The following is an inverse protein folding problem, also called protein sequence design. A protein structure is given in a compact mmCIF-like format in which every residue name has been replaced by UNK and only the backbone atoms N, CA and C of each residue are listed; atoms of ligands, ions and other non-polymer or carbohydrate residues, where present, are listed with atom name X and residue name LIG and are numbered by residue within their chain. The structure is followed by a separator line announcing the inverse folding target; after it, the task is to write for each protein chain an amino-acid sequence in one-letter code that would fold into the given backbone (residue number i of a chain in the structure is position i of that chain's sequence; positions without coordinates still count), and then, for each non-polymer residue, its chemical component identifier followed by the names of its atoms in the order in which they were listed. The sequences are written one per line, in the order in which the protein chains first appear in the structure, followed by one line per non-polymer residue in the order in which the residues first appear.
data_IF_965786713449
#
_entry.id   IF_965786713449
#
_cell.length_a   1.000
_cell.length_b   1.000
_cell.length_c   1.000
_cell.angle_alpha   90.00
_cell.angle_beta   90.00
_cell.angle_gamma   90.00
#
_symmetry.space_group_name_H-M   'P 1'
#
loop_
_entity.id
_entity.type
_entity.pdbx_description
1 polymer ?
#
# COMPACT_ATOMS: atom_id res chain seq x y z
N UNK A 1 -13.46 15.63 -17.08
CA UNK A 1 -13.23 14.86 -15.93
C UNK A 1 -11.79 14.83 -15.14
N UNK A 2 -11.11 15.19 -15.09
CA UNK A 2 -9.45 14.41 -14.71
C UNK A 2 -9.28 13.54 -13.34
N UNK A 3 -8.31 12.90 -13.02
CA UNK A 3 -8.43 11.76 -12.42
C UNK A 3 -8.76 11.90 -10.97
N UNK A 4 -8.43 13.12 -10.47
CA UNK A 4 -8.62 13.61 -9.15
C UNK A 4 -10.26 13.71 -9.08
N UNK A 5 -10.96 14.55 -9.85
CA UNK A 5 -12.42 14.13 -9.60
C UNK A 5 -12.88 12.61 -9.96
N UNK A 6 -12.51 11.97 -11.00
CA UNK A 6 -12.81 10.45 -11.25
C UNK A 6 -12.96 10.05 -9.99
N UNK A 7 -11.28 10.15 -8.98
CA UNK A 7 -11.00 9.35 -7.53
C UNK A 7 -12.70 9.32 -6.75
N UNK A 8 -12.62 11.58 -6.69
CA UNK A 8 -13.08 11.86 -5.47
C UNK A 8 -14.69 11.19 -5.93
N UNK A 9 -15.08 11.32 -6.73
CA UNK A 9 -16.52 10.54 -7.40
C UNK A 9 -16.98 9.10 -7.16
N UNK A 10 -15.86 8.53 -7.04
CA UNK A 10 -15.77 6.58 -6.35
C UNK A 10 -15.74 6.73 -5.17
N UNK A 11 -15.04 7.89 -4.80
CA UNK A 11 -14.89 7.68 -3.17
C UNK A 11 -16.80 8.05 -2.42
N UNK A 12 -17.24 9.10 -3.41
CA UNK A 12 -19.05 9.62 -2.76
C UNK A 12 -20.02 8.64 -2.90
N UNK A 13 -19.27 7.53 -3.66
CA UNK A 13 -20.11 6.62 -4.71
C UNK A 13 -21.29 7.09 -5.73
N UNK A 14 -20.62 8.15 -6.53
CA UNK A 14 -21.42 8.71 -7.31
C UNK A 14 -20.99 8.37 -8.62
N UNK A 15 -19.48 7.77 -8.64
CA UNK A 15 -18.92 7.03 -10.34
C UNK A 15 -18.76 5.36 -9.79
N UNK A 16 -20.45 4.47 -10.03
CA UNK A 16 -20.24 2.98 -9.43
C UNK A 16 -20.27 2.17 -10.77
N UNK A 17 -20.32 2.99 -11.76
CA UNK A 17 -20.16 2.07 -13.35
C UNK A 17 -18.76 2.21 -13.70
N UNK A 18 -17.84 2.80 -13.36
CA UNK A 18 -16.56 3.14 -14.14
C UNK A 18 -15.70 2.55 -13.11
N UNK A 19 -14.68 1.79 -13.74
CA UNK A 19 -13.99 0.79 -12.89
C UNK A 19 -12.44 1.61 -13.04
N UNK A 20 -11.86 1.93 -12.03
CA UNK A 20 -10.47 2.49 -12.36
C UNK A 20 -9.23 2.12 -12.17
N UNK A 21 -8.07 2.11 -12.84
CA UNK A 21 -7.21 0.77 -12.81
C UNK A 21 -5.94 1.64 -12.25
N UNK A 22 -5.30 0.98 -10.97
CA UNK A 22 -3.97 0.85 -10.28
C UNK A 22 -3.67 0.32 -9.71
N UNK A 23 -2.73 -0.68 -10.86
CA UNK A 23 -2.05 -1.75 -10.52
C UNK A 23 -0.66 -1.36 -9.46
N UNK A 24 -0.15 -2.04 -8.59
CA UNK A 24 1.02 -1.78 -7.93
C UNK A 24 2.46 -2.03 -8.77
N UNK A 25 3.34 -1.05 -9.13
CA UNK A 25 4.04 -1.15 -9.94
C UNK A 25 5.43 -0.91 -9.33
N UNK A 26 6.04 -0.95 -8.95
CA UNK A 26 7.17 -1.34 -8.36
C UNK A 26 8.31 -1.20 -9.04
N UNK A 27 9.07 -2.40 -9.45
CA UNK A 27 10.13 -2.98 -9.66
C UNK A 27 10.01 -2.93 -10.77
N UNK A 28 8.52 -3.05 -11.57
CA UNK A 28 8.06 -2.99 -12.85
C UNK A 28 8.01 -1.59 -13.66
N UNK A 29 7.65 -0.62 -12.40
CA UNK A 29 7.90 1.12 -12.73
C UNK A 29 8.94 1.42 -12.93
N UNK A 30 10.28 0.82 -12.59
CA UNK A 30 11.79 1.34 -12.27
C UNK A 30 11.95 0.38 -13.81
N UNK A 31 11.84 -0.69 -14.03
CA UNK A 31 12.29 -1.11 -15.42
C UNK A 31 11.51 -0.61 -16.60
N UNK A 32 10.17 0.19 -16.46
CA UNK A 32 9.59 0.45 -17.70
C UNK A 32 10.68 1.62 -18.00
N UNK A 33 10.65 2.28 -17.32
CA UNK A 33 11.65 3.61 -16.94
C UNK A 33 12.92 3.46 -17.40
N UNK A 34 13.49 2.27 -17.48
CA UNK A 34 14.35 1.45 -18.20
C UNK A 34 15.91 2.35 -16.77
N UNK A 35 15.44 2.60 -15.85
CA UNK A 35 16.09 2.51 -14.12
C UNK A 35 16.20 1.39 -13.30
N UNK A 36 17.12 1.19 -12.36
CA UNK A 36 17.29 0.08 -11.10
C UNK A 36 15.82 0.37 -10.29
N UNK A 37 15.66 -0.99 -9.74
CA UNK A 37 14.88 -0.78 -8.63
C UNK A 37 15.15 0.10 -7.03
N UNK A 38 17.06 -0.53 -7.17
CA UNK A 38 17.35 -0.09 -6.32
C UNK A 38 16.98 1.85 -6.11
N UNK A 39 17.73 2.55 -7.17
CA UNK A 39 17.60 3.74 -7.61
C UNK A 39 16.01 4.36 -7.27
N UNK A 40 15.17 3.83 -7.94
CA UNK A 40 13.61 3.99 -7.37
C UNK A 40 13.11 3.73 -6.27
N UNK A 41 14.21 3.00 -5.77
CA UNK A 41 13.86 2.59 -3.66
C UNK A 41 14.64 3.97 -2.96
N UNK A 42 15.42 4.13 -3.35
CA UNK A 42 16.48 5.44 -3.03
C UNK A 42 16.25 6.86 -2.82
N UNK A 43 15.71 6.98 -4.56
CA UNK A 43 15.43 8.33 -5.11
C UNK A 43 14.60 8.62 -5.66
N UNK A 44 13.66 9.86 -4.61
CA UNK A 44 12.16 10.51 -4.51
C UNK A 44 11.91 10.79 -6.50
N UNK A 45 12.77 11.18 -7.12
CA UNK A 45 12.97 11.80 -8.30
C UNK A 45 12.84 10.58 -9.52
N UNK A 46 13.78 10.08 -9.47
CA UNK A 46 13.38 8.09 -10.16
C UNK A 46 12.38 7.58 -9.47
N UNK A 47 11.51 7.76 -8.79
CA UNK A 47 10.69 6.94 -8.36
C UNK A 47 9.00 7.39 -8.86
N UNK A 48 9.39 9.02 -8.29
CA UNK A 48 7.84 9.77 -9.37
C UNK A 48 8.12 10.00 -10.73
N UNK A 49 9.25 10.06 -11.67
CA UNK A 49 9.45 10.20 -12.90
C UNK A 49 8.73 8.88 -13.24
N UNK A 50 9.43 7.54 -12.80
CA UNK A 50 8.59 5.86 -13.34
C UNK A 50 7.13 6.10 -12.95
N UNK A 51 6.65 6.25 -12.11
CA UNK A 51 5.46 6.35 -11.68
C UNK A 51 4.78 6.76 -12.88
N UNK A 52 4.95 8.02 -13.10
CA UNK A 52 4.27 9.08 -14.02
C UNK A 52 4.14 8.65 -15.41
N UNK A 53 5.34 7.95 -16.20
CA UNK A 53 5.68 7.33 -17.23
C UNK A 53 5.00 6.71 -17.40
N UNK A 54 4.44 5.31 -16.15
CA UNK A 54 3.73 4.50 -16.05
C UNK A 54 2.47 5.04 -16.13
N UNK A 55 1.87 6.13 -15.26
CA UNK A 55 0.33 6.91 -15.24
C UNK A 55 -0.22 7.19 -16.83
N UNK A 56 1.15 7.66 -17.59
CA UNK A 56 0.74 8.55 -19.00
C UNK A 56 0.34 7.43 -19.67
N UNK A 57 1.20 6.16 -19.99
CA UNK A 57 1.40 5.07 -21.04
C UNK A 57 -0.04 3.98 -20.59
N UNK A 58 -0.37 3.73 -19.42
CA UNK A 58 -0.99 2.89 -18.76
C UNK A 58 -2.11 3.60 -18.75
N UNK A 59 -2.98 4.89 -19.02
CA UNK A 59 -3.65 5.50 -18.25
C UNK A 59 -3.87 5.21 -16.70
N UNK A 60 -3.48 5.63 -15.99
CA UNK A 60 -3.33 4.87 -14.79
C UNK A 60 -4.02 5.86 -13.77
N UNK A 61 -5.01 5.37 -13.05
CA UNK A 61 -6.09 6.70 -12.31
C UNK A 61 -5.41 7.71 -10.92
N UNK A 62 -4.44 6.69 -10.18
CA UNK A 62 -3.66 7.54 -9.38
C UNK A 62 -2.07 7.01 -8.97
N UNK A 63 -1.30 7.40 -8.67
CA UNK A 63 0.02 7.04 -8.14
C UNK A 63 0.42 7.61 -6.63
N UNK A 64 1.77 6.75 -6.58
CA UNK A 64 1.82 6.38 -4.96
C UNK A 64 3.51 6.70 -4.42
N UNK A 65 3.15 6.68 -3.79
CA UNK A 65 5.00 6.63 -3.32
C UNK A 65 5.56 5.52 -2.35
N UNK A 66 5.10 4.68 -2.37
CA UNK A 66 5.28 2.67 -2.19
C UNK A 66 6.51 2.26 -3.13
N UNK A 67 7.25 2.07 -2.38
CA UNK A 67 8.66 1.19 -2.79
C UNK A 67 8.92 0.27 -2.10
N UNK A 68 9.46 -0.46 -0.79
CA UNK A 68 10.03 -1.17 -0.25
C UNK A 68 9.62 -1.19 1.56
N UNK A 69 9.53 -1.79 2.29
CA UNK A 69 8.69 -1.73 3.68
C UNK A 69 10.44 -0.59 4.15
N UNK A 70 11.11 -0.61 4.20
CA UNK A 70 12.68 -0.57 5.34
C UNK A 70 12.39 1.33 5.22
N UNK A 71 11.55 2.03 5.15
CA UNK A 71 11.68 3.66 5.47
C UNK A 71 11.86 3.80 6.53
N UNK A 72 11.08 3.65 7.24
CA UNK A 72 10.71 3.96 8.99
C UNK A 72 12.05 3.07 9.72
N UNK A 73 11.91 2.06 9.35
CA UNK A 73 12.84 0.97 10.00
C UNK A 73 14.76 1.69 9.39
N UNK A 74 14.69 1.91 8.57
CA UNK A 74 15.49 2.82 8.58
C UNK A 74 15.71 4.49 9.09
N UNK A 75 14.86 4.83 9.42
CA UNK A 75 14.84 6.33 10.43
C UNK A 75 15.21 5.67 12.19
N UNK A 76 14.87 4.80 12.14
CA UNK A 76 14.59 3.97 13.33
C UNK A 76 16.68 3.26 13.74
N UNK A 77 17.16 3.53 12.82
CA UNK A 77 18.75 3.14 12.73
C UNK A 77 19.34 2.20 11.85
N UNK A 78 18.36 1.16 10.93
CA UNK A 78 18.34 -0.11 10.56
C UNK A 78 19.64 0.30 9.19
N UNK A 79 20.75 -0.45 9.01
CA UNK A 79 21.54 -0.35 7.83
C UNK A 79 20.59 -1.17 7.04
N UNK A 80 20.51 -0.35 5.60
CA UNK A 80 19.58 -0.68 4.16
C UNK A 80 20.59 -0.67 3.36
N UNK A 81 20.75 -2.21 2.76
CA UNK A 81 21.69 -2.27 1.34
C UNK A 81 20.70 -2.24 0.44
N UNK A 82 20.62 -1.20 -0.72
CA UNK A 82 20.05 -1.03 -2.06
C UNK A 82 20.82 -2.34 -3.32
N UNK A 83 19.86 -3.13 -3.53
CA UNK A 83 20.12 -4.00 -4.44
C UNK A 83 19.48 -3.52 -5.83
N UNK A 84 20.32 -3.18 -6.75
CA UNK A 84 20.19 -2.62 -8.21
C UNK A 84 18.60 -3.72 -8.70
N UNK A 85 18.69 -4.47 -8.57
CA UNK A 85 17.66 -5.25 -9.60
C UNK A 85 16.55 -6.13 -8.65
N UNK A 86 16.52 -5.52 -7.61
CA UNK A 86 16.03 -6.47 -6.25
C UNK A 86 14.97 -5.69 -5.14
N UNK A 87 14.87 -5.95 -4.22
CA UNK A 87 14.34 -5.22 -2.89
C UNK A 87 15.45 -4.89 -1.77
N UNK A 88 14.82 -3.56 -1.70
CA UNK A 88 16.53 -3.10 -0.56
C UNK A 88 16.38 -4.09 0.46
N UNK A 89 17.46 -4.57 1.41
CA UNK A 89 17.91 -5.39 2.78
C UNK A 89 18.16 -4.96 4.03
N UNK A 90 17.31 -5.07 4.85
CA UNK A 90 17.52 -5.01 5.87
C UNK A 90 18.97 -6.04 6.37
N UNK A 91 19.97 -4.99 6.84
CA UNK A 91 21.32 -5.60 7.08
C UNK A 91 21.64 -6.04 8.46
N UNK A 92 20.65 -5.53 9.82
CA UNK A 92 20.68 -5.37 11.24
C UNK A 92 19.16 -5.26 11.63
N UNK A 93 18.97 -6.62 12.44
CA UNK A 93 18.01 -6.15 13.46
C UNK A 93 18.15 -4.50 14.75
N UNK A 94 17.25 -3.89 14.45
CA UNK A 94 17.60 -2.69 15.80
C UNK A 94 17.54 -3.22 17.05
N UNK A 95 16.30 -4.01 17.18
CA UNK A 95 16.02 -4.12 18.65
C UNK A 95 16.18 -5.60 18.39
N UNK A 96 17.27 -6.08 19.69
CA UNK A 96 17.74 -7.22 20.08
C UNK A 96 17.63 -8.12 21.47
N UNK A 97 17.12 -7.32 22.07
CA UNK A 97 16.52 -7.78 23.82
C UNK A 97 15.63 -6.62 24.20
N UNK A 98 15.20 -6.52 25.35
CA UNK A 98 13.99 -5.57 26.24
C UNK A 98 14.86 -4.67 26.43
N UNK A 99 16.46 -4.31 26.64
CA UNK A 99 16.77 -3.46 26.63
C UNK A 99 16.77 -2.03 25.47
N UNK A 100 17.25 -2.82 24.55
CA UNK A 100 16.81 -2.43 23.14
C UNK A 100 15.67 -1.81 22.64
N UNK A 101 14.67 -2.58 23.12
CA UNK A 101 12.65 -1.86 23.22
C UNK A 101 12.42 -0.69 24.02
N UNK A 102 13.07 -0.68 24.99
CA UNK A 102 13.06 0.68 26.34
C UNK A 102 13.91 1.53 25.90
N UNK A 103 15.07 0.94 25.14
CA UNK A 103 15.77 2.43 24.87
C UNK A 103 15.61 3.11 23.33
N UNK A 104 14.60 2.03 22.92
CA UNK A 104 14.66 2.56 21.40
C UNK A 104 14.09 3.92 20.79
N UNK A 105 14.82 5.24 20.77
CA UNK A 105 14.69 6.56 20.67
C UNK A 105 13.63 6.60 19.30
N UNK A 106 13.09 7.57 19.83
CA UNK A 106 11.83 7.58 18.66
C UNK A 106 12.53 8.75 17.55
N UNK A 107 13.09 8.43 16.11
CA UNK A 107 13.61 9.23 14.97
C UNK A 107 12.72 10.13 14.82
N UNK A 108 13.74 11.73 14.39
CA UNK A 108 12.86 12.75 13.73
C UNK A 108 12.82 12.25 12.08
N UNK A 109 11.52 11.86 11.67
CA UNK A 109 11.35 11.86 10.19
C UNK A 109 11.68 12.66 9.07
N UNK A 110 12.34 13.90 9.87
CA UNK A 110 12.70 14.96 8.75
C UNK A 110 14.18 15.47 8.66
N UNK A 111 15.07 14.81 9.80
CA UNK A 111 16.19 14.27 9.83
C UNK A 111 16.75 12.66 9.15
N UNK A 112 15.86 11.89 8.86
CA UNK A 112 16.00 10.73 7.98
C UNK A 112 15.99 11.07 6.85
N UNK A 113 17.43 10.50 6.25
CA UNK A 113 17.10 10.20 4.84
C UNK A 113 16.27 9.73 3.97
N UNK A 114 15.69 8.35 4.15
CA UNK A 114 14.49 7.60 3.48
C UNK A 114 13.38 8.32 3.79
N UNK A 115 12.52 8.34 5.22
CA UNK A 115 11.37 9.54 5.22
C UNK A 115 11.13 10.74 4.28
N UNK A 116 12.51 11.64 5.04
CA UNK A 116 12.32 12.47 3.98
C UNK A 116 12.35 12.62 2.57
N UNK A 117 12.95 11.31 1.70
CA UNK A 117 13.10 10.86 0.29
C UNK A 117 11.53 11.00 0.06
N UNK A 118 11.12 10.73 0.90
CA UNK A 118 9.15 10.12 0.45
C UNK A 118 8.25 11.23 0.76
N UNK A 119 8.68 11.99 1.80
CA UNK A 119 8.43 13.39 1.77
C UNK A 119 8.35 14.48 0.86
N UNK A 120 9.88 14.51 0.15
CA UNK A 120 10.16 15.03 -1.27
C UNK A 120 9.40 14.42 -2.11
N UNK A 121 9.13 13.21 -2.23
CA UNK A 121 8.32 12.62 -3.42
C UNK A 121 7.20 13.03 -3.30
N UNK A 122 6.19 13.38 -2.69
CA UNK A 122 5.10 13.90 -2.31
C UNK A 122 4.74 15.11 -2.88
N UNK A 123 5.98 16.23 -2.26
CA UNK A 123 6.17 17.40 -3.08
C UNK A 123 6.20 17.41 -3.96
N UNK A 124 6.82 16.32 -4.91
CA UNK A 124 7.36 16.60 -6.41
C UNK A 124 6.29 15.75 -7.43
N UNK A 125 5.58 14.72 -6.66
CA UNK A 125 4.03 14.46 -7.29
C UNK A 125 2.90 15.83 -7.67
N UNK A 126 3.07 16.98 -6.46
CA UNK A 126 2.26 17.64 -6.36
C UNK A 126 2.73 19.13 -7.66
N UNK A 127 3.63 19.19 -7.84
CA UNK A 127 4.65 19.97 -8.42
C UNK A 127 4.19 19.57 -10.03
N UNK A 128 4.32 18.59 -10.50
CA UNK A 128 4.12 17.85 -11.66
C UNK A 128 2.40 17.55 -11.94
N UNK A 129 1.90 17.35 -11.11
CA UNK A 129 0.59 16.61 -11.41
C UNK A 129 -0.53 17.71 -11.01
N UNK A 130 -0.13 18.59 -10.64
CA UNK A 130 -1.11 20.14 -10.02
C UNK A 130 -2.50 19.74 -9.65
N UNK A 131 -2.37 18.39 -8.89
CA UNK A 131 -3.83 18.46 -8.02
C UNK A 131 -4.68 17.79 -8.94
N UNK A 132 -4.06 17.11 -10.32
CA UNK A 132 -4.79 16.81 -11.60
C UNK A 132 -5.16 14.63 -11.96
N UNK A 133 -4.41 14.65 -10.31
CA UNK A 133 -4.46 12.97 -10.52
C UNK A 133 -4.02 12.53 -8.54
N UNK A 134 -4.73 12.09 -7.98
CA UNK A 134 -4.25 11.57 -6.60
C UNK A 134 -3.41 11.05 -6.37
N UNK A 135 -2.45 11.67 -4.98
CA UNK A 135 -1.67 11.07 -4.70
C UNK A 135 -1.37 10.07 -3.46
N UNK A 136 -0.96 8.71 -3.25
CA UNK A 136 -1.28 8.27 -2.40
C UNK A 136 0.27 8.01 -1.75
N UNK A 137 0.17 8.85 -0.29
CA UNK A 137 1.11 8.06 0.22
C UNK A 137 1.23 6.69 1.01
N UNK A 138 2.66 6.01 1.96
CA UNK A 138 2.37 5.14 2.08
C UNK A 138 3.33 5.20 3.69
N UNK A 139 3.12 4.03 4.34
CA UNK A 139 3.30 4.22 5.71
C UNK A 139 3.31 2.58 5.96
N UNK A 140 4.06 2.20 6.74
CA UNK A 140 4.66 0.67 7.54
C UNK A 140 2.92 0.30 8.46
N UNK A 141 2.32 -0.49 8.68
CA UNK A 141 1.44 -1.05 9.72
C UNK A 141 2.67 -1.63 10.72
N UNK A 142 1.90 -1.38 12.46
CA UNK A 142 2.45 -1.15 13.82
C UNK A 142 3.23 -2.89 13.67
N UNK A 143 2.28 -3.89 12.89
CA UNK A 143 3.05 -5.56 13.28
C UNK A 143 4.66 -5.73 12.13
N UNK A 144 4.53 -5.26 11.10
CA UNK A 144 5.18 -5.17 10.08
C UNK A 144 6.24 -4.39 10.33
N UNK A 145 6.34 -3.40 11.09
CA UNK A 145 7.31 -2.21 11.51
C UNK A 145 8.34 -3.17 12.37
N UNK A 146 7.43 -3.23 13.39
CA UNK A 146 7.77 -4.37 14.91
C UNK A 146 8.27 -5.41 13.83
N UNK A 147 8.06 -6.16 13.17
CA UNK A 147 9.52 -6.94 12.76
C UNK A 147 10.06 -6.74 12.03
N UNK A 148 10.16 -5.82 11.32
CA UNK A 148 11.38 -5.28 10.74
C UNK A 148 12.43 -4.81 11.44
N UNK A 149 12.30 -4.01 12.67
CA UNK A 149 12.83 -3.84 13.65
C UNK A 149 13.05 -4.69 14.79
N UNK A 150 12.57 -6.05 15.13
CA UNK A 150 12.74 -6.51 15.99
C UNK A 150 13.35 -8.20 15.37
N UNK A 151 12.55 -8.54 14.44
CA UNK A 151 12.98 -9.85 13.60
C UNK A 151 11.31 -10.41 13.84
N UNK A 152 10.25 -10.88 12.58
CA UNK A 152 9.76 -11.97 12.57
C UNK A 152 9.17 -12.87 13.68
N UNK A 153 9.71 -13.98 13.48
CA UNK A 153 9.89 -14.54 14.63
C UNK A 153 9.93 -14.47 15.62
N UNK A 154 10.58 -13.72 16.50
CA UNK A 154 10.66 -13.10 17.21
C UNK A 154 9.16 -12.45 18.07
N UNK A 155 9.02 -11.52 17.40
CA UNK A 155 7.53 -10.92 17.59
C UNK A 155 6.77 -11.46 17.29
N UNK A 156 6.31 -12.45 16.81
CA UNK A 156 5.35 -13.51 16.74
C UNK A 156 5.38 -14.16 17.72
N UNK A 157 6.51 -14.64 18.13
CA UNK A 157 6.75 -15.42 19.48
C UNK A 157 6.11 -14.83 20.66
N UNK A 158 6.57 -13.80 20.88
CA UNK A 158 6.42 -12.47 21.61
C UNK A 158 5.14 -11.97 21.68
N UNK A 159 4.16 -11.82 20.86
CA UNK A 159 2.81 -11.62 20.88
C UNK A 159 2.22 -12.52 21.69
N UNK A 160 2.73 -13.66 21.90
CA UNK A 160 1.79 -15.03 23.13
C UNK A 160 3.20 -14.49 24.24
N UNK A 161 3.73 -14.36 24.60
CA UNK A 161 4.91 -15.04 25.27
C UNK A 161 5.65 -13.63 26.26
N UNK A 162 5.46 -12.30 25.77
CA UNK A 162 6.03 -11.38 26.60
C UNK A 162 4.78 -9.86 25.39
N UNK A 163 3.89 -9.94 26.06
CA UNK A 163 2.94 -8.96 25.02
C UNK A 163 3.49 -7.57 25.51
N UNK A 164 3.87 -7.60 26.65
CA UNK A 164 4.35 -6.03 26.76
C UNK A 164 5.73 -5.95 26.27
N UNK A 165 6.75 -6.69 25.35
CA UNK A 165 7.61 -6.14 24.75
C UNK A 165 7.02 -6.00 23.89
N UNK A 166 5.91 -6.70 22.92
CA UNK A 166 5.53 -6.22 21.62
C UNK A 166 5.30 -5.19 21.88
N UNK A 167 3.89 -4.96 22.74
CA UNK A 167 3.22 -3.61 22.42
C UNK A 167 4.09 -2.27 22.51
N UNK A 168 5.28 -2.67 23.44
CA UNK A 168 6.42 -1.47 23.80
C UNK A 168 7.02 -1.11 22.20
N UNK A 169 6.99 -1.92 21.21
CA UNK A 169 7.72 -1.60 20.09
C UNK A 169 6.74 -1.02 19.10
N UNK A 170 5.49 -1.82 19.11
CA UNK A 170 4.26 -1.67 17.86
C UNK A 170 3.84 -0.13 18.62
N UNK A 171 3.71 0.39 19.82
CA UNK A 171 3.40 1.66 20.02
C UNK A 171 4.91 2.73 19.74
N UNK A 172 6.02 2.46 19.47
CA UNK A 172 7.04 2.96 19.50
C UNK A 172 6.93 3.49 17.78
N UNK A 173 6.84 2.69 16.90
CA UNK A 173 5.96 2.42 15.47
C UNK A 173 4.84 2.98 15.12
N UNK A 174 4.04 3.16 15.71
CA UNK A 174 2.42 4.14 15.81
C UNK A 174 2.87 5.62 15.89
N UNK A 175 4.07 5.92 16.81
CA UNK A 175 4.60 7.37 16.70
C UNK A 175 5.13 7.96 16.06
N UNK A 176 5.80 6.93 14.71
CA UNK A 176 6.67 7.13 13.57
C UNK A 176 5.84 7.25 12.69
N UNK A 177 4.86 6.13 12.30
CA UNK A 177 3.63 6.16 11.36
C UNK A 177 2.67 7.20 11.38
N UNK A 178 2.75 7.73 12.42
CA UNK A 178 1.48 9.04 12.55
C UNK A 178 2.35 10.11 11.84
N UNK A 179 3.32 11.05 12.48
CA UNK A 179 4.39 11.85 12.21
C UNK A 179 4.75 11.73 10.38
N UNK A 180 4.96 10.77 9.91
CA UNK A 180 5.19 10.25 8.92
C UNK A 180 3.62 10.30 7.37
N UNK A 181 2.99 10.01 8.50
CA UNK A 181 2.03 9.90 7.45
C UNK A 181 1.34 11.32 7.42
N UNK A 182 1.30 12.40 8.08
CA UNK A 182 0.96 13.77 8.53
C UNK A 182 1.80 14.23 7.49
N UNK A 183 3.41 14.42 7.43
CA UNK A 183 4.46 14.72 7.11
C UNK A 183 4.00 14.40 5.08
N UNK A 184 3.67 13.39 5.16
CA UNK A 184 3.32 12.62 3.65
C UNK A 184 1.98 13.90 3.45
N UNK A 185 0.86 13.80 4.28
CA UNK A 185 -0.66 14.65 3.73
C UNK A 185 -0.10 15.98 3.53
N UNK A 186 0.55 16.56 4.43
CA UNK A 186 1.06 18.19 4.08
C UNK A 186 1.81 18.43 3.40
N UNK A 187 2.36 17.62 2.52
CA UNK A 187 3.02 17.64 0.92
C UNK A 187 2.18 17.03 0.28
N UNK A 188 0.93 16.73 0.05
CA UNK A 188 -0.44 16.86 -0.37
C UNK A 188 -0.49 15.15 -0.85
N UNK A 189 -0.33 14.61 -0.39
CA UNK A 189 -1.01 13.09 -0.63
C UNK A 189 -2.41 13.46 0.09
N UNK A 190 -3.16 12.64 -1.07
CA UNK A 190 -4.88 12.53 -1.17
C UNK A 190 -5.02 10.95 -0.38
N UNK A 191 -4.63 10.37 -0.36
CA UNK A 191 -4.74 8.99 0.64
C UNK A 191 -3.23 8.44 1.23
N UNK A 192 -3.25 8.06 2.85
CA UNK A 192 -2.29 7.17 2.73
C UNK A 192 -2.76 5.42 2.78
N UNK A 193 -1.52 4.84 1.99
CA UNK A 193 -1.77 3.59 2.51
C UNK A 193 -0.79 2.79 3.49
N UNK A 194 -1.73 2.05 4.39
CA UNK A 194 -1.27 1.04 5.77
C UNK A 194 -0.32 0.01 4.97
N UNK A 195 0.57 -0.52 4.96
CA UNK A 195 1.12 -1.70 4.82
C UNK A 195 1.18 -2.52 6.17
N UNK A 196 0.34 -4.00 5.92
CA UNK A 196 0.99 -4.34 7.36
C UNK A 196 0.76 -5.69 7.28
N UNK A 197 1.56 -6.37 6.08
CA UNK A 197 1.93 -7.74 5.46
C UNK A 197 1.69 -9.01 6.58
N UNK A 198 2.23 -8.74 7.67
CA UNK A 198 2.09 -9.66 8.46
C UNK A 198 0.85 -9.94 9.58
N UNK A 199 0.19 -8.89 9.27
CA UNK A 199 -1.62 -8.88 9.39
C UNK A 199 -1.83 -11.11 9.15
N UNK A 200 -1.23 -11.28 8.09
CA UNK A 200 -2.20 -12.02 7.73
C UNK A 200 -1.53 -14.04 7.80
N UNK A 201 -0.48 -13.56 9.15
CA UNK A 201 0.27 -15.02 9.86
C UNK A 201 -0.50 -15.19 11.33
N UNK A 202 -1.11 -14.01 11.64
CA UNK A 202 -1.79 -14.28 12.71
C UNK A 202 -3.35 -14.12 12.52
N UNK A 203 -4.00 -15.15 14.04
CA UNK A 203 -5.23 -15.45 14.37
C UNK A 203 -6.02 -13.96 14.33
N UNK A 204 -7.27 -14.32 14.00
CA UNK A 204 -8.19 -12.74 14.25
C UNK A 204 -8.52 -12.75 15.99
N UNK A 205 -8.09 -13.64 16.37
CA UNK A 205 -8.11 -12.88 18.22
C UNK A 205 -6.81 -12.42 18.44
N UNK A 206 -5.78 -12.94 18.00
CA UNK A 206 -4.38 -12.10 17.77
C UNK A 206 -4.78 -11.20 17.39
N UNK A 207 -5.10 -10.89 15.93
CA UNK A 207 -4.92 -9.31 15.45
C UNK A 207 -6.49 -8.66 16.20
N UNK A 208 -7.07 -8.47 16.72
CA UNK A 208 -8.13 -8.06 17.41
C UNK A 208 -7.28 -7.01 19.26
N UNK A 209 -6.82 -8.13 19.34
CA UNK A 209 -5.86 -8.16 20.91
C UNK A 209 -5.07 -6.98 20.79
N UNK A 210 -4.43 -7.07 19.60
CA UNK A 210 -2.95 -6.25 19.43
C UNK A 210 -2.77 -5.36 18.33
N UNK A 211 -3.92 -5.65 17.25
CA UNK A 211 -3.59 -5.16 15.59
C UNK A 211 -4.52 -3.67 15.38
N UNK A 212 -5.81 -4.36 15.38
CA UNK A 212 -6.82 -3.52 15.02
C UNK A 212 -6.80 -1.76 16.08
N UNK A 213 -7.14 -2.08 16.86
CA UNK A 213 -7.34 -1.28 17.74
C UNK A 213 -5.79 0.51 17.10
N UNK A 214 -4.80 -0.03 17.05
CA UNK A 214 -3.74 0.68 16.54
C UNK A 214 -4.10 0.91 15.02
N UNK A 215 -4.34 0.38 14.10
CA UNK A 215 -4.97 0.69 12.74
C UNK A 215 -6.31 1.84 12.54
N UNK A 216 -7.06 1.35 13.38
CA UNK A 216 -8.02 2.30 14.10
C UNK A 216 -7.48 3.55 13.95
N UNK A 217 -6.62 3.84 15.14
CA UNK A 217 -6.05 4.92 15.42
C UNK A 217 -5.26 5.27 14.38
N UNK A 218 -4.72 4.70 13.62
CA UNK A 218 -3.99 5.28 12.30
C UNK A 218 -5.25 5.82 10.99
N UNK A 219 -6.50 4.95 11.52
CA UNK A 219 -7.07 5.70 10.32
C UNK A 219 -7.85 6.87 10.58
N UNK A 220 -8.19 7.11 11.82
CA UNK A 220 -8.38 8.04 12.66
C UNK A 220 -7.77 9.19 12.35
N UNK A 221 -6.44 9.24 12.74
CA UNK A 221 -5.54 10.20 12.65
C UNK A 221 -5.50 10.73 10.97
N UNK A 222 -5.14 9.53 9.81
CA UNK A 222 -4.97 9.97 8.22
C UNK A 222 -6.51 10.98 8.42
N UNK A 223 -7.39 10.51 8.83
CA UNK A 223 -9.06 11.46 8.65
C UNK A 223 -9.09 12.69 9.48
N UNK A 224 -8.59 13.11 10.31
CA UNK A 224 -8.14 14.26 10.74
C UNK A 224 -7.31 15.29 10.35
N UNK A 225 -6.90 14.49 9.45
CA UNK A 225 -5.56 15.32 8.57
C UNK A 225 -6.49 15.49 7.22
N UNK A 226 -7.82 15.28 7.28
CA UNK A 226 -8.40 15.55 5.58
C UNK A 226 -8.00 14.08 4.50
N UNK A 227 -7.00 13.86 4.81
CA UNK A 227 -6.73 12.56 3.73
C UNK A 227 -7.36 11.20 3.78
N UNK A 228 -7.30 10.60 2.82
CA UNK A 228 -8.08 8.96 3.12
C UNK A 228 -7.41 8.02 3.64
N UNK A 229 -7.86 6.83 4.11
CA UNK A 229 -7.11 6.09 4.95
C UNK A 229 -7.54 4.46 4.01
N UNK A 230 -6.00 3.72 3.40
CA UNK A 230 -6.07 2.27 2.58
C UNK A 230 -5.92 1.84 3.44
N UNK A 231 -5.79 0.64 3.68
CA UNK A 231 -5.40 -0.45 4.28
C UNK A 231 -4.86 -1.76 3.55
N UNK A 232 -3.64 -2.58 3.33
CA UNK A 232 -3.09 -3.35 2.17
C UNK A 232 -2.69 -3.77 3.07
N UNK A 233 -2.85 -5.57 3.54
CA UNK A 233 -2.67 -7.04 3.86
C UNK A 233 -2.07 -8.19 2.94
N UNK A 234 -0.94 -8.23 2.76
CA UNK A 234 -0.73 -9.24 1.43
C UNK A 234 -1.18 -10.88 1.94
N UNK A 235 -1.68 -11.36 0.77
CA UNK A 235 -1.87 -12.99 1.40
C UNK A 235 -3.41 -13.43 1.45
N UNK A 236 -3.86 -14.49 2.06
CA UNK A 236 -5.39 -14.66 2.50
C UNK A 236 -5.89 -13.99 4.09
N UNK A 237 -6.66 -13.20 3.90
CA UNK A 237 -6.93 -12.33 5.27
C UNK A 237 -8.29 -12.46 5.19
N UNK A 238 -9.26 -13.56 4.91
CA UNK A 238 -10.26 -13.84 5.22
C UNK A 238 -10.79 -14.10 6.48
N UNK A 239 -10.13 -14.32 7.34
CA UNK A 239 -10.47 -14.30 8.62
C UNK A 239 -10.30 -13.10 9.17
N UNK A 240 -9.69 -11.90 8.70
CA UNK A 240 -9.57 -10.46 9.42
C UNK A 240 -10.64 -9.61 8.84
N UNK A 241 -11.47 -10.27 7.97
CA UNK A 241 -12.48 -9.45 7.04
C UNK A 241 -13.53 -8.83 8.34
N UNK A 242 -13.76 -9.49 9.42
CA UNK A 242 -15.21 -9.27 10.70
C UNK A 242 -14.44 -7.71 11.10
N UNK A 243 -12.92 -7.77 11.13
CA UNK A 243 -12.12 -7.32 12.54
C UNK A 243 -12.13 -5.94 11.65
N UNK A 244 -11.68 -6.15 10.34
CA UNK A 244 -11.49 -5.01 9.06
C UNK A 244 -12.42 -3.98 8.84
N UNK A 245 -13.71 -4.44 9.21
CA UNK A 245 -15.25 -4.46 8.74
C UNK A 245 -15.19 -2.90 9.72
N UNK A 246 -14.49 -2.74 10.88
CA UNK A 246 -15.01 -1.97 11.85
C UNK A 246 -13.97 -1.12 11.88
N UNK A 247 -13.01 -0.96 10.65
CA UNK A 247 -11.92 0.54 10.76
C UNK A 247 -12.22 1.63 10.12
N UNK A 248 -13.17 1.88 9.31
CA UNK A 248 -13.68 2.54 8.50
C UNK A 248 -12.81 3.08 7.46
N UNK A 249 -12.14 2.15 7.09
CA UNK A 249 -11.08 2.66 5.90
C UNK A 249 -12.33 3.02 4.69
N UNK A 250 -11.61 3.66 3.58
CA UNK A 250 -11.96 4.45 2.36
C UNK A 250 -12.14 3.36 0.84
N UNK A 251 -10.77 2.51 1.65
CA UNK A 251 -10.07 2.21 0.53
C UNK A 251 -9.15 0.85 1.17
N UNK A 252 -9.47 -0.70 0.61
CA UNK A 252 -8.79 -1.66 1.22
C UNK A 252 -8.68 -2.25 -0.26
N UNK A 253 -7.31 -3.20 -0.11
CA UNK A 253 -6.55 -3.35 -1.18
C UNK A 253 -6.28 -5.16 -0.97
N UNK A 254 -6.57 -5.73 -1.62
CA UNK A 254 -6.74 -7.50 -1.39
C UNK A 254 -6.09 -7.82 -2.52
N UNK A 255 -5.63 -9.04 -1.99
CA UNK A 255 -4.32 -9.70 -2.56
C UNK A 255 -5.24 -10.98 -2.87
N UNK A 256 -5.37 -12.12 -4.04
CA UNK A 256 -5.58 -12.64 -4.92
C UNK A 256 -5.90 -13.85 -3.96
N UNK A 257 -5.56 -14.11 -3.09
CA UNK A 257 -6.19 -14.92 -2.09
C UNK A 257 -7.81 -14.77 -1.46
N UNK A 258 -8.23 -13.34 -1.84
CA UNK A 258 -9.07 -12.81 -1.02
C UNK A 258 -10.94 -13.11 -1.80
N UNK A 259 -11.87 -13.57 -1.09
CA UNK A 259 -13.07 -13.92 -2.06
C UNK A 259 -13.72 -12.23 -1.92
N UNK A 260 -13.67 -11.23 -3.43
CA UNK A 260 -13.99 -9.96 -3.27
C UNK A 260 -15.69 -9.94 -2.76
N UNK A 261 -16.53 -11.02 -3.39
CA UNK A 261 -18.05 -10.79 -3.06
C UNK A 261 -18.16 -10.88 -1.70
N UNK A 262 -17.29 -12.28 -1.04
CA UNK A 262 -17.81 -11.81 0.72
C UNK A 262 -17.06 -10.94 1.02
N UNK A 263 -16.01 -10.40 0.69
CA UNK A 263 -15.34 -9.18 1.44
C UNK A 263 -16.55 -7.92 1.39
N UNK A 264 -17.15 -7.77 0.23
CA UNK A 264 -18.08 -6.68 0.00
C UNK A 264 -19.47 -6.80 1.24
N UNK A 265 -19.51 -8.17 0.73
CA UNK A 265 -20.83 -8.04 2.06
C UNK A 265 -20.49 -8.19 3.49
N UNK A 266 -19.18 -8.43 3.95
CA UNK A 266 -18.69 -7.85 5.38
C UNK A 266 -18.43 -6.65 5.50
N UNK A 267 -17.83 -6.06 4.54
CA UNK A 267 -17.55 -4.61 4.50
C UNK A 267 -18.28 -3.66 4.41
N UNK A 268 -19.40 -4.02 3.52
CA UNK A 268 -20.34 -2.97 3.28
C UNK A 268 -20.40 -2.62 1.63
N UNK A 269 -21.35 -1.33 1.52
CA UNK A 269 -20.76 -0.65 0.25
C UNK A 269 -20.28 0.63 0.35
N UNK A 270 -19.47 1.20 1.25
CA UNK A 270 -18.98 2.34 1.58
C UNK A 270 -17.45 2.27 1.24
N UNK A 271 -16.79 1.22 1.04
CA UNK A 271 -15.00 0.82 1.08
C UNK A 271 -14.90 0.95 -0.16
N UNK A 272 -14.23 1.20 -0.84
CA UNK A 272 -13.44 0.90 -2.23
C UNK A 272 -13.02 -0.57 -1.95
N UNK A 273 -13.35 -1.68 -2.55
CA UNK A 273 -12.14 -2.53 -2.81
C UNK A 273 -11.46 -2.61 -4.02
N UNK A 274 -9.93 -2.41 -3.82
CA UNK A 274 -9.16 -2.66 -4.73
C UNK A 274 -8.38 -4.05 -5.29
N UNK A 275 -8.47 -4.33 -5.99
CA UNK A 275 -7.77 -5.59 -6.48
C UNK A 275 -8.76 -6.67 -7.52
N UNK A 276 -8.29 -7.46 -7.79
CA UNK A 276 -7.27 -8.67 -7.30
C UNK A 276 -6.91 -9.66 -7.87
N UNK A 277 -6.21 -9.67 -8.79
CA UNK A 277 -5.86 -10.55 -10.15
C UNK A 277 -4.58 -10.92 -9.71
N UNK A 278 -4.55 -12.48 -9.70
CA UNK A 278 -3.03 -12.62 -9.23
C UNK A 278 -2.08 -12.37 -10.08
N UNK A 279 -1.25 -11.66 -9.27
CA UNK A 279 0.11 -11.05 -10.34
C UNK A 279 1.11 -11.90 -11.14
N UNK A 280 0.75 -13.32 -10.82
CA UNK A 280 1.31 -14.00 -12.02
C UNK A 280 0.77 -14.84 -13.20
N UNK A 281 -0.76 -14.09 -13.02
CA UNK A 281 -1.50 -14.65 -14.04
C UNK A 281 -1.69 -13.32 -14.93
N UNK A 282 -1.01 -12.03 -14.39
CA UNK A 282 -1.35 -10.93 -14.78
C UNK A 282 0.15 -10.94 -15.90
N UNK A 283 1.28 -11.90 -15.19
CA UNK A 283 2.22 -12.17 -15.73
C UNK A 283 2.79 -12.98 -17.25
N UNK A 284 1.88 -14.70 -16.85
CA UNK A 284 2.26 -15.64 -17.68
C UNK A 284 0.79 -15.66 -18.67
N UNK A 285 -0.32 -14.86 -18.19
CA UNK A 285 -1.64 -15.52 -18.87
C UNK A 285 -1.42 -14.63 -20.36
N UNK A 286 -1.93 -15.93 -21.72
CA UNK A 286 -1.90 -14.93 -23.02
C UNK A 286 -3.34 -13.85 -22.87
N UNK A 287 -3.06 -12.76 -23.66
CA UNK A 287 -4.25 -11.89 -23.80
C UNK A 287 -5.67 -11.80 -23.56
N UNK A 288 -6.13 -12.80 -24.28
CA UNK A 288 -7.30 -13.88 -24.29
C UNK A 288 -8.08 -13.90 -22.67
N UNK A 289 -6.99 -15.03 -22.04
CA UNK A 289 -7.05 -15.67 -20.72
C UNK A 289 -7.29 -14.44 -20.08
N UNK A 290 -6.46 -13.13 -20.01
CA UNK A 290 -6.57 -11.99 -18.69
C UNK A 290 -7.75 -11.06 -19.37
N UNK A 291 -8.07 -11.55 -20.36
CA UNK A 291 -9.07 -10.65 -20.61
C UNK A 291 -10.00 -11.34 -20.34
N UNK A 292 -11.02 -12.32 -20.36
CA UNK A 292 -11.79 -12.80 -19.71
C UNK A 292 -11.65 -13.20 -17.76
N UNK A 293 -10.68 -13.04 -17.31
CA UNK A 293 -10.29 -12.64 -16.21
C UNK A 293 -10.72 -11.47 -15.94
N UNK A 294 -10.43 -10.68 -16.32
CA UNK A 294 -10.51 -9.09 -16.12
C UNK A 294 -11.88 -8.48 -16.10
N UNK A 295 -12.51 -9.31 -17.15
CA UNK A 295 -14.05 -8.72 -17.36
C UNK A 295 -14.66 -9.84 -16.10
N UNK A 296 -14.62 -11.11 -15.94
CA UNK A 296 -15.59 -11.61 -14.98
C UNK A 296 -15.13 -11.38 -13.77
N UNK A 297 -14.28 -10.30 -13.31
CA UNK A 297 -13.76 -9.63 -12.13
C UNK A 297 -14.95 -8.69 -11.86
N UNK A 298 -14.30 -7.46 -13.25
CA UNK A 298 -15.31 -6.51 -13.60
C UNK A 298 -16.88 -6.68 -13.16
N UNK A 299 -17.12 -7.96 -13.72
CA UNK A 299 -18.93 -8.20 -13.52
C UNK A 299 -19.07 -9.04 -12.11
N UNK A 300 -18.16 -9.54 -11.58
CA UNK A 300 -18.53 -9.44 -9.99
C UNK A 300 -18.82 -8.56 -9.27
N UNK A 301 -18.07 -7.20 -9.42
CA UNK A 301 -17.65 -5.84 -8.85
C UNK A 301 -18.54 -4.69 -9.54
N UNK A 302 -19.83 -5.59 -10.38
CA UNK A 302 -20.50 -4.46 -11.17
C UNK A 302 -21.72 -3.78 -9.90
N UNK A 303 -21.19 -2.11 -9.99
CA UNK A 303 -21.98 -1.39 -9.72
C UNK A 303 -21.43 -1.06 -8.06
N UNK A 304 -20.52 -1.57 -8.01
CA UNK A 304 -19.57 -1.01 -6.64
C UNK A 304 -19.00 -0.27 -7.00
N UNK A 305 -18.55 0.34 -5.30
CA UNK A 305 -16.97 1.41 -5.56
C UNK A 305 -16.01 0.03 -6.44
N UNK A 306 -15.30 0.34 -6.36
CA UNK A 306 -14.10 -1.18 -7.47
C UNK A 306 -13.35 -0.53 -8.33
N UNK A 307 -11.69 -0.92 -7.84
CA UNK A 307 -10.85 -0.26 -8.53
C UNK A 307 -9.70 -1.92 -9.00
N UNK A 308 -9.57 -1.87 -10.09
CA UNK A 308 -8.98 -2.93 -11.08
C UNK A 308 -7.69 -3.03 -10.52
N UNK A 309 -6.94 -4.16 -9.94
CA UNK A 309 -5.51 -4.30 -9.51
C UNK A 309 -5.04 -5.39 -10.36
N UNK A 310 -3.54 -5.80 -9.54
CA UNK A 310 -2.80 -7.18 -9.08
C UNK A 310 -3.30 -7.36 -7.54
N UNK A 311 -3.77 -8.45 -7.27
CA UNK A 311 -3.46 -8.70 -5.76
C UNK A 311 -2.25 -7.75 -4.98
N UNK A 312 -1.44 -7.95 -5.37
CA UNK A 312 0.24 -7.39 -4.92
C UNK A 312 0.71 -6.99 -6.15
N UNK A 313 1.87 -6.78 -5.57
CA UNK A 313 2.93 -6.02 -6.36
C UNK A 313 2.67 -6.64 -7.72
N UNK A 314 3.02 -6.21 -9.36
CA UNK A 314 2.50 -6.63 -10.33
C UNK A 314 4.77 -7.09 -10.70
N UNK A 315 4.73 -8.71 -11.18
CA UNK A 315 5.91 -8.71 -11.39
C UNK A 315 6.70 -8.11 -12.13
N UNK A 316 8.11 -8.21 -12.18
CA UNK A 316 8.71 -7.31 -13.04
C UNK A 316 8.81 -7.82 -14.49
N UNK A 317 8.86 -9.17 -14.75
CA UNK A 317 8.70 -9.34 -16.05
C UNK A 317 7.71 -9.29 -16.97
N UNK A 318 6.62 -8.93 -16.02
CA UNK A 318 5.16 -8.65 -16.51
C UNK A 318 4.91 -8.09 -18.61
N UNK A 319 4.78 -8.47 -19.37
CA UNK A 319 4.36 -7.66 -20.88
C UNK A 319 3.78 -6.65 -20.60
N UNK A 320 4.55 -5.71 -21.09
CA UNK A 320 3.71 -4.55 -22.02
C UNK A 320 1.99 -5.08 -22.17
N UNK A 321 2.36 -5.86 -23.04
CA UNK A 321 0.94 -6.17 -23.45
C UNK A 321 -0.34 -6.31 -23.20
N UNK A 322 0.09 -7.10 -21.55
CA UNK A 322 -0.51 -7.32 -20.58
C UNK A 322 -1.37 -6.27 -19.39
N UNK A 323 -0.30 -5.43 -19.41
CA UNK A 323 -0.73 -3.79 -18.28
C UNK A 323 -1.64 -3.39 -19.26
N UNK A 324 -1.40 -3.26 -20.58
CA UNK A 324 -2.15 -2.62 -21.40
C UNK A 324 -3.51 -3.14 -21.85
N UNK A 325 -3.57 -4.35 -21.89
CA UNK A 325 -5.18 -5.20 -22.15
C UNK A 325 -5.80 -4.32 -20.74
N UNK A 326 -5.67 -5.00 -20.13
CA UNK A 326 -6.44 -4.19 -18.53
C UNK A 326 -6.68 -2.62 -18.39
N UNK A 327 -5.64 -2.21 -18.73
CA UNK A 327 -6.01 -1.07 -19.08
C UNK A 327 -6.73 0.20 -20.07
N UNK A 328 -7.02 -0.99 -21.39
CA UNK A 328 -7.94 -0.69 -22.27
C UNK A 328 -9.16 -0.99 -21.76
N UNK A 329 -9.35 -2.54 -20.96
CA UNK A 329 -10.99 -3.02 -20.29
C UNK A 329 -11.24 -2.11 -19.13
N UNK A 330 -10.03 -1.20 -18.67
CA UNK A 330 -10.48 -0.23 -17.53
C UNK A 330 -11.11 1.24 -18.36
N UNK A 331 -10.23 1.29 -19.30
CA UNK A 331 -11.10 2.51 -19.85
C UNK A 331 -12.24 2.35 -20.43
N UNK A 332 -12.69 0.97 -21.55
CA UNK A 332 -14.06 1.14 -21.97
C UNK A 332 -15.00 0.69 -20.80
N UNK A 333 -14.94 0.90 -19.89
CA UNK A 333 -16.15 0.80 -18.47
C UNK A 333 -16.08 2.03 -18.38
N UNK A 334 -14.73 3.34 -18.79
CA UNK A 334 -15.24 4.93 -18.18
C UNK A 334 -16.28 5.71 -19.60
N UNK A 335 -15.98 5.00 -20.51
CA UNK A 335 -17.03 5.70 -21.43
C UNK A 335 -18.48 5.01 -22.19
N UNK A 336 -18.98 4.18 -21.16
CA UNK A 336 -20.43 3.68 -21.21
C UNK A 336 -20.60 4.31 -19.78
#
# INVERSE_FOLDING_TARGET
MNKKQRFDKLLSGELRSSVLFKPILMHFAARFNKTTYGKLASEYQVLVESNIRCLDYFDLDTVSLISDPYRETSAFGARIEFIPEGVPKCLNKVIQNEDDAKNLAIPDIHQCERTRDRISGAAYYQKLLKGTVPVGGWIEGPLAEACDLAGLSEMLMNLMCDPDYSNLIMDKCMIVAREFAKAQINEGCDYIGIGDAICSQIDAATYDLYVKERHKELVEHIHSLGAKAKLHICGNINHLLPSISCLNLDIIDFDWQVDLQEARKILGDNVIIKGNINPVLIQEADLQSLESLANELIQQMQGQKFILSGGCEIGVNTPIANLMKLAEISIKTKTN
#
